data_IF_986513047330
#
_entry.id   IF_986513047330
#
_cell.length_a   1.000
_cell.length_b   1.000
_cell.length_c   1.000
_cell.angle_alpha   90.00
_cell.angle_beta   90.00
_cell.angle_gamma   90.00
#
_symmetry.space_group_name_H-M   'P 1'
#
loop_
_entity.id
_entity.type
_entity.pdbx_description
1 polymer ?
#
# COMPACT_ATOMS: atom_id res chain seq x y z
N UNK A 1 -7.34 53.08 -31.24
CA UNK A 1 -7.04 51.33 -31.35
C UNK A 1 -6.52 50.70 -30.10
N UNK A 2 -7.59 50.06 -29.61
CA UNK A 2 -7.68 49.66 -28.63
C UNK A 2 -6.70 48.14 -28.15
N UNK A 3 -6.32 47.59 -27.22
CA UNK A 3 -5.76 46.99 -26.60
C UNK A 3 -6.01 46.36 -25.61
N UNK A 4 -7.37 46.01 -25.04
CA UNK A 4 -7.68 45.33 -23.85
C UNK A 4 -7.15 44.00 -23.64
N UNK A 5 -5.99 43.89 -22.43
CA UNK A 5 -5.29 42.90 -22.16
C UNK A 5 -6.24 42.16 -21.07
N UNK A 6 -7.04 41.07 -21.23
CA UNK A 6 -8.05 40.32 -20.68
C UNK A 6 -7.17 39.23 -20.21
N UNK A 7 -6.85 39.78 -18.83
CA UNK A 7 -6.45 38.71 -17.54
C UNK A 7 -7.96 37.53 -17.94
N UNK A 8 -7.69 36.09 -18.14
CA UNK A 8 -8.77 34.82 -17.83
C UNK A 8 -7.83 34.23 -17.18
N UNK A 9 -8.31 34.51 -15.96
CA UNK A 9 -7.98 33.44 -14.24
C UNK A 9 -9.00 32.69 -14.71
N UNK A 10 -8.23 31.31 -15.54
CA UNK A 10 -9.19 30.03 -15.45
C UNK A 10 -8.14 28.72 -14.63
N UNK A 11 -8.28 29.60 -13.12
CA UNK A 11 -7.93 28.68 -12.35
C UNK A 11 -9.61 27.52 -12.10
N UNK A 12 -9.24 26.21 -13.17
CA UNK A 12 -9.86 25.36 -13.35
C UNK A 12 -9.37 24.13 -12.46
N UNK A 13 -9.93 24.43 -10.78
CA UNK A 13 -9.13 23.28 -10.19
C UNK A 13 -9.99 21.86 -11.04
N UNK A 14 -9.20 21.06 -11.92
CA UNK A 14 -9.33 19.77 -12.10
C UNK A 14 -9.19 19.50 -10.63
N UNK A 15 -10.38 19.18 -10.23
CA UNK A 15 -10.29 17.70 -9.17
C UNK A 15 -9.47 16.16 -9.98
N UNK A 16 -8.45 16.42 -10.27
CA UNK A 16 -8.04 15.15 -10.88
C UNK A 16 -8.24 14.42 -9.29
N UNK A 17 -9.00 13.44 -9.75
CA UNK A 17 -9.33 12.18 -8.86
C UNK A 17 -8.17 11.14 -8.37
N UNK A 18 -8.00 11.44 -7.31
CA UNK A 18 -7.11 10.88 -6.25
C UNK A 18 -6.70 9.03 -7.05
N UNK A 19 -6.03 8.54 -7.38
CA UNK A 19 -5.62 7.36 -7.73
C UNK A 19 -5.42 6.56 -6.47
N UNK A 20 -6.18 6.14 -6.23
CA UNK A 20 -6.53 5.15 -5.11
C UNK A 20 -6.26 3.35 -5.71
N UNK A 21 -5.24 2.79 -4.60
CA UNK A 21 -4.82 1.35 -4.52
C UNK A 21 -5.66 0.73 -3.75
N UNK A 22 -6.02 -0.88 -3.68
CA UNK A 22 -6.40 -1.60 -3.05
C UNK A 22 -5.79 -2.40 -2.75
N UNK A 23 -4.99 -2.70 -1.58
CA UNK A 23 -3.69 -4.05 -0.87
C UNK A 23 -4.56 -4.91 -0.24
N UNK A 24 -4.26 -6.37 -0.19
CA UNK A 24 -4.90 -6.98 0.36
C UNK A 24 -3.51 -7.32 1.28
N UNK A 25 -4.22 -7.32 2.66
CA UNK A 25 -3.01 -7.52 3.81
C UNK A 25 -3.18 -8.85 4.50
N UNK A 26 -1.93 -8.94 5.11
CA UNK A 26 -1.59 -10.15 5.54
C UNK A 26 -2.43 -11.38 5.28
N UNK A 27 -1.81 -11.54 3.26
CA UNK A 27 -2.62 -12.14 2.79
C UNK A 27 -2.39 -14.13 3.33
N UNK A 28 -0.75 -14.24 3.20
CA UNK A 28 -0.18 -15.38 4.09
C UNK A 28 -1.10 -16.20 5.54
N UNK A 29 -1.74 -15.26 5.89
CA UNK A 29 -2.56 -15.64 7.35
C UNK A 29 -4.03 -16.23 7.25
N UNK A 30 -4.68 -17.07 8.10
CA UNK A 30 -5.86 -16.92 8.18
C UNK A 30 -6.26 -16.13 9.12
N UNK A 31 -6.64 -14.87 8.89
CA UNK A 31 -7.26 -14.26 10.17
C UNK A 31 -8.72 -14.73 10.70
N UNK A 32 -8.79 -14.92 11.65
CA UNK A 32 -9.56 -15.25 12.18
C UNK A 32 -10.74 -13.93 13.47
N UNK A 33 -9.75 -13.17 13.80
CA UNK A 33 -10.27 -12.37 14.57
C UNK A 33 -9.43 -11.60 14.73
N UNK A 34 -9.78 -10.38 14.36
CA UNK A 34 -8.58 -8.59 14.86
C UNK A 34 -9.49 -7.73 15.11
N UNK A 35 -8.88 -6.66 16.47
CA UNK A 35 -9.24 -5.33 17.07
C UNK A 35 -9.00 -4.20 15.97
N UNK A 36 -9.95 -3.26 15.67
CA UNK A 36 -9.91 -2.47 14.70
C UNK A 36 -10.35 -0.96 15.76
N UNK A 37 -9.13 -0.39 15.95
CA UNK A 37 -9.31 1.25 16.63
C UNK A 37 -9.22 2.63 16.00
N UNK A 38 -9.50 3.85 15.91
CA UNK A 38 -9.06 4.58 15.43
C UNK A 38 -8.20 5.19 16.03
N UNK A 39 -7.07 5.33 15.05
CA UNK A 39 -5.86 6.04 15.60
C UNK A 39 -6.20 7.54 15.25
N UNK A 40 -6.55 8.02 14.31
CA UNK A 40 -7.22 9.34 13.82
C UNK A 40 -7.97 9.93 12.79
N UNK A 41 -8.64 10.57 12.80
CA UNK A 41 -9.84 11.13 12.02
C UNK A 41 -11.21 10.75 12.53
N UNK A 42 -12.16 10.55 11.55
CA UNK A 42 -13.30 9.82 12.29
C UNK A 42 -13.53 8.91 10.60
N UNK A 43 -14.58 7.85 10.72
CA UNK A 43 -15.15 6.88 9.84
C UNK A 43 -16.26 6.70 9.94
N UNK A 44 -16.93 6.73 8.51
CA UNK A 44 -18.08 6.39 8.42
C UNK A 44 -18.35 4.46 8.36
N UNK A 45 -18.71 4.18 8.89
CA UNK A 45 -18.90 2.28 8.95
C UNK A 45 -19.93 1.90 8.33
N UNK A 46 -19.94 0.97 7.15
CA UNK A 46 -20.73 0.86 6.29
C UNK A 46 -20.98 -0.52 6.29
N UNK A 47 -21.69 -1.76 6.72
CA UNK A 47 -21.52 -3.01 6.22
C UNK A 47 -23.12 -3.31 5.86
N UNK A 48 -22.83 -4.52 4.63
CA UNK A 48 -23.95 -5.20 3.45
C UNK A 48 -24.35 -3.92 2.83
N UNK A 49 -23.86 -2.50 2.29
CA UNK A 49 -24.51 -1.82 2.20
C UNK A 49 -25.17 -0.88 2.94
N UNK A 50 -25.25 -1.19 4.04
CA UNK A 50 -26.23 -0.02 5.43
C UNK A 50 -25.02 0.54 6.14
N UNK A 51 -25.66 1.60 5.98
CA UNK A 51 -25.00 2.58 7.41
C UNK A 51 -25.15 1.85 8.75
N UNK A 52 -23.90 1.84 9.86
CA UNK A 52 -24.30 1.54 11.04
C UNK A 52 -23.70 2.22 12.26
N UNK A 53 -22.73 3.36 12.25
CA UNK A 53 -21.88 3.82 12.66
C UNK A 53 -21.59 4.95 11.89
N UNK A 54 -21.67 6.42 12.76
CA UNK A 54 -20.43 6.86 12.32
C UNK A 54 -19.69 6.59 13.37
N UNK A 55 -18.12 7.12 13.53
CA UNK A 55 -16.87 5.95 14.56
C UNK A 55 -16.19 7.53 14.52
N UNK A 56 -16.18 8.20 15.72
CA UNK A 56 -15.25 9.24 16.31
C UNK A 56 -14.78 8.40 17.90
N UNK A 57 -12.99 8.59 17.66
CA UNK A 57 -12.79 8.48 19.35
C UNK A 57 -12.47 7.07 18.91
N UNK A 58 -11.64 6.51 20.75
CA UNK A 58 -11.48 5.59 20.98
C UNK A 58 -12.01 3.83 20.64
N UNK A 59 -13.40 4.53 20.22
CA UNK A 59 -14.06 2.87 20.33
C UNK A 59 -13.79 1.64 19.39
N UNK A 60 -13.04 0.76 19.92
CA UNK A 60 -12.46 -0.44 19.29
C UNK A 60 -13.40 -1.30 18.79
N UNK A 61 -13.41 -1.46 17.99
CA UNK A 61 -14.29 -2.80 16.58
C UNK A 61 -13.50 -3.95 17.27
N UNK A 62 -13.81 -4.98 17.56
CA UNK A 62 -13.42 -6.17 17.50
C UNK A 62 -14.29 -7.47 16.40
N UNK A 63 -13.94 -7.45 15.47
CA UNK A 63 -14.10 -8.35 14.15
C UNK A 63 -13.74 -10.05 14.34
N UNK A 64 -14.64 -10.70 14.31
CA UNK A 64 -14.83 -12.47 14.59
C UNK A 64 -15.29 -13.03 13.32
N UNK A 65 -14.73 -14.06 13.06
CA UNK A 65 -14.53 -14.83 11.89
C UNK A 65 -15.72 -15.88 12.27
N UNK A 66 -17.24 -16.25 11.87
CA UNK A 66 -18.17 -17.03 12.01
C UNK A 66 -18.89 -17.29 10.84
N UNK A 67 -18.17 -18.86 10.80
CA UNK A 67 -18.54 -19.42 9.34
C UNK A 67 -18.30 -18.49 8.25
N UNK A 68 -19.42 -18.32 7.45
CA UNK A 68 -19.64 -17.20 6.35
C UNK A 68 -20.16 -15.93 6.51
N UNK A 69 -19.32 -15.18 7.99
CA UNK A 69 -19.95 -13.68 8.06
C UNK A 69 -18.85 -13.71 9.13
N UNK A 70 -18.83 -11.90 9.34
CA UNK A 70 -17.94 -11.62 10.53
C UNK A 70 -19.11 -10.71 11.59
N UNK A 71 -18.89 -11.24 12.95
CA UNK A 71 -19.32 -10.82 14.17
C UNK A 71 -18.57 -9.60 14.27
N UNK A 72 -19.56 -8.22 14.57
CA UNK A 72 -19.00 -6.94 15.09
C UNK A 72 -19.32 -6.68 16.01
N UNK A 73 -18.24 -6.50 16.97
CA UNK A 73 -18.46 -6.41 18.33
C UNK A 73 -18.02 -4.63 19.00
N UNK A 74 -18.67 -4.06 19.46
CA UNK A 74 -18.11 -2.52 20.11
C UNK A 74 -18.22 -2.38 22.01
N UNK A 75 -17.19 -2.32 22.23
CA UNK A 75 -16.85 -2.38 23.68
C UNK A 75 -17.67 -4.05 24.28
N UNK A 76 -18.48 -4.03 24.85
CA UNK A 76 -19.50 -5.16 25.00
C UNK A 76 -21.16 -5.49 24.51
N UNK A 77 -21.61 -4.39 23.47
CA UNK A 77 -22.35 -4.34 22.67
C UNK A 77 -22.36 -5.23 21.15
N UNK A 78 -22.58 -6.20 20.42
CA UNK A 78 -22.90 -6.91 19.28
C UNK A 78 -23.52 -5.58 18.52
N UNK A 79 -22.64 -5.28 17.52
CA UNK A 79 -23.46 -4.23 16.63
C UNK A 79 -24.19 -5.09 15.10
N UNK A 80 -23.55 -6.36 14.51
CA UNK A 80 -24.38 -7.01 14.19
C UNK A 80 -23.48 -8.30 13.41
N UNK A 81 -23.72 -9.32 12.49
CA UNK A 81 -23.00 -10.50 11.85
C UNK A 81 -23.39 -9.47 10.61
N UNK A 82 -22.27 -9.56 9.92
CA UNK A 82 -21.80 -9.05 8.65
C UNK A 82 -20.75 -9.37 7.29
N UNK A 83 -21.29 -9.71 5.99
CA UNK A 83 -20.09 -10.27 5.37
C UNK A 83 -19.65 -9.37 4.49
N UNK A 84 -19.26 -8.41 4.63
CA UNK A 84 -18.59 -6.36 3.85
C UNK A 84 -18.53 -5.43 4.91
N UNK A 85 -17.87 -5.32 5.41
CA UNK A 85 -17.89 -4.09 6.22
C UNK A 85 -16.69 -2.67 5.81
N UNK A 86 -16.94 -1.66 5.05
CA UNK A 86 -15.97 -0.83 5.30
C UNK A 86 -15.96 0.58 6.07
N UNK A 87 -14.58 1.24 6.32
CA UNK A 87 -14.52 1.85 7.13
C UNK A 87 -14.04 3.19 6.18
N UNK A 88 -15.17 4.01 6.26
CA UNK A 88 -15.01 4.96 4.93
C UNK A 88 -14.15 6.19 5.76
N UNK A 89 -12.94 6.88 5.45
CA UNK A 89 -12.68 7.94 6.07
C UNK A 89 -13.15 9.34 5.29
N UNK A 90 -13.84 9.36 4.34
CA UNK A 90 -15.10 10.67 3.92
C UNK A 90 -13.40 11.71 3.45
N UNK A 91 -13.00 11.47 2.37
CA UNK A 91 -11.85 12.24 2.27
C UNK A 91 -10.99 12.84 3.32
N UNK A 92 -11.36 12.31 4.26
CA UNK A 92 -9.94 13.17 5.28
C UNK A 92 -8.49 12.49 5.15
N UNK A 93 -7.74 12.87 4.97
CA UNK A 93 -6.10 12.66 4.83
C UNK A 93 -5.47 12.51 5.58
N UNK A 94 -6.43 12.78 7.11
CA UNK A 94 -5.59 12.09 8.33
C UNK A 94 -6.33 11.25 9.26
N UNK A 95 -6.94 10.48 8.11
CA UNK A 95 -7.85 9.44 9.01
C UNK A 95 -6.88 8.06 8.62
N UNK A 96 -7.14 7.70 9.86
CA UNK A 96 -6.15 6.08 10.07
C UNK A 96 -6.54 5.51 11.12
N UNK A 97 -6.49 4.26 10.94
CA UNK A 97 -7.09 2.87 11.72
C UNK A 97 -5.79 2.18 11.95
N UNK A 98 -5.93 1.81 13.39
CA UNK A 98 -5.10 1.01 13.91
C UNK A 98 -5.78 -0.59 14.32
N UNK A 99 -4.91 -1.54 13.70
CA UNK A 99 -5.72 -2.79 13.23
C UNK A 99 -4.39 -3.74 14.01
N UNK A 100 -5.22 -4.42 14.88
CA UNK A 100 -4.19 -5.45 15.78
C UNK A 100 -4.90 -7.02 15.09
N UNK A 101 -4.10 -7.82 14.78
CA UNK A 101 -5.14 -9.10 14.83
C UNK A 101 -4.59 -10.08 16.16
N UNK A 102 -5.90 -10.61 16.48
CA UNK A 102 -5.85 -11.23 18.01
C UNK A 102 -5.83 -12.83 17.29
N UNK A 103 -6.42 -13.22 16.37
CA UNK A 103 -5.97 -14.75 15.72
C UNK A 103 -5.66 -14.37 14.44
N UNK A 104 -4.09 -14.89 13.89
CA UNK A 104 -3.14 -14.98 15.08
C UNK A 104 -2.76 -13.57 15.50
N UNK A 105 -2.42 -13.81 16.29
CA UNK A 105 -1.57 -12.81 17.19
C UNK A 105 -0.50 -12.03 16.75
N UNK A 106 -0.83 -10.56 16.28
CA UNK A 106 0.31 -9.59 15.42
C UNK A 106 0.30 -8.85 16.15
N UNK A 107 1.74 -7.89 16.14
CA UNK A 107 1.43 -6.27 16.57
C UNK A 107 0.80 -5.59 15.80
N UNK A 108 0.05 -4.58 15.97
CA UNK A 108 -0.83 -3.71 15.71
C UNK A 108 0.20 -2.63 14.45
N UNK A 109 -0.31 -2.65 13.94
CA UNK A 109 0.00 -1.98 12.63
C UNK A 109 -1.22 -0.72 12.25
N UNK A 110 -0.81 0.68 11.76
CA UNK A 110 -1.48 1.73 11.78
C UNK A 110 -1.91 1.88 10.05
N UNK A 111 -3.12 2.21 9.59
CA UNK A 111 -3.27 1.81 8.24
C UNK A 111 -4.05 3.66 7.53
N UNK A 112 -3.58 3.95 6.78
CA UNK A 112 -3.94 5.67 6.39
C UNK A 112 -5.64 4.82 5.82
N UNK A 113 -6.53 6.15 5.79
CA UNK A 113 -7.78 6.01 5.00
C UNK A 113 -8.86 4.58 5.35
N UNK A 114 -9.32 4.10 4.08
CA UNK A 114 -10.52 3.20 4.04
C UNK A 114 -9.86 1.46 4.74
N UNK A 115 -10.54 1.19 5.04
CA UNK A 115 -10.31 -0.19 5.30
C UNK A 115 -11.74 -0.97 5.11
N UNK A 116 -11.04 -1.95 4.60
CA UNK A 116 -12.66 -2.92 3.76
C UNK A 116 -11.97 -4.40 4.72
N UNK A 117 -13.07 -5.05 5.37
CA UNK A 117 -13.00 -6.73 5.65
C UNK A 117 -14.29 -7.15 4.87
N UNK A 118 -13.86 -8.70 4.75
CA UNK A 118 -14.69 -9.55 4.38
C UNK A 118 -14.54 -10.45 4.38
N UNK A 119 -15.21 -11.68 3.96
CA UNK A 119 -15.44 -13.12 4.51
C UNK A 119 -14.41 -13.62 3.00
N UNK A 120 -13.72 -14.37 2.80
CA UNK A 120 -12.73 -15.40 2.02
C UNK A 120 -12.13 -16.35 2.61
N UNK A 121 -12.59 -17.81 1.86
CA UNK A 121 -12.12 -18.96 2.23
C UNK A 121 -11.39 -19.40 3.66
N UNK A 122 -12.52 -18.96 4.57
CA UNK A 122 -12.52 -19.26 5.74
C UNK A 122 -11.84 -18.29 7.05
N UNK A 123 -11.58 -17.06 6.36
CA UNK A 123 -11.17 -15.84 6.90
C UNK A 123 -11.27 -14.67 6.71
N UNK A 124 -11.31 -14.03 7.42
CA UNK A 124 -11.65 -12.26 7.17
C UNK A 124 -10.44 -11.99 6.04
N UNK A 125 -10.65 -11.59 5.25
CA UNK A 125 -9.84 -10.97 3.89
C UNK A 125 -9.72 -9.21 4.37
N UNK A 126 -8.43 -8.78 4.73
CA UNK A 126 -8.12 -7.30 4.77
C UNK A 126 -7.49 -6.37 3.89
N UNK A 127 -8.32 -5.28 3.34
CA UNK A 127 -8.10 -4.25 2.27
C UNK A 127 -7.85 -3.50 2.76
N UNK A 128 -6.75 -2.32 2.34
CA UNK A 128 -6.70 -1.14 2.90
C UNK A 128 -6.95 -0.50 1.26
N UNK A 129 -7.75 0.27 0.97
CA UNK A 129 -8.12 1.46 0.32
C UNK A 129 -7.40 2.88 0.45
N UNK A 130 -6.75 2.80 -0.12
CA UNK A 130 -5.62 4.03 -0.23
C UNK A 130 -4.99 4.74 -1.34
N UNK A 131 -4.89 6.28 -1.16
CA UNK A 131 -3.84 7.12 -2.41
C UNK A 131 -2.51 6.24 -2.72
N UNK A 132 -2.03 5.88 -4.04
CA UNK A 132 -1.14 5.57 -4.34
C UNK A 132 0.16 5.68 -3.50
N UNK A 133 0.29 7.77 -3.18
CA UNK A 133 1.30 8.09 -2.43
C UNK A 133 1.78 7.41 -0.82
N UNK A 134 0.40 7.83 -0.89
CA UNK A 134 0.78 6.88 0.84
C UNK A 134 0.80 5.77 0.59
N UNK A 135 0.10 4.73 0.30
CA UNK A 135 0.86 3.25 -0.19
C UNK A 135 2.26 3.39 -0.23
N UNK A 136 2.98 3.89 -1.08
CA UNK A 136 4.22 4.38 -1.74
C UNK A 136 5.17 4.77 -0.50
N UNK A 137 4.78 5.46 0.53
CA UNK A 137 5.83 5.86 1.56
C UNK A 137 5.32 4.50 2.13
N UNK A 138 4.60 3.64 2.45
CA UNK A 138 4.49 2.50 3.86
C UNK A 138 5.39 1.30 2.61
N UNK A 139 5.34 1.16 1.55
CA UNK A 139 6.60 0.40 0.66
C UNK A 139 7.69 0.70 1.44
N UNK A 140 7.96 1.79 0.74
CA UNK A 140 9.43 2.52 1.07
C UNK A 140 9.89 2.30 2.11
N UNK A 141 9.17 2.28 3.51
CA UNK A 141 10.16 2.27 4.63
C UNK A 141 9.89 0.37 4.62
N UNK A 142 9.08 -0.21 4.22
CA UNK A 142 8.76 -1.61 4.42
C UNK A 142 10.34 -2.25 3.75
N UNK A 143 10.43 -1.50 2.58
CA UNK A 143 11.86 -2.33 1.71
C UNK A 143 13.07 -1.75 1.98
N UNK A 144 13.02 -0.14 2.39
CA UNK A 144 14.16 0.41 2.06
C UNK A 144 14.90 0.38 3.94
N UNK A 145 13.64 0.16 4.71
CA UNK A 145 14.23 0.81 6.53
C UNK A 145 13.89 1.99 6.28
N UNK A 146 14.63 2.43 7.53
CA UNK A 146 14.37 3.68 8.38
C UNK A 146 15.64 3.72 8.37
N UNK A 147 15.88 5.20 8.24
CA UNK A 147 17.03 5.98 8.67
C UNK A 147 18.37 5.99 7.20
N UNK A 148 17.91 5.55 6.68
CA UNK A 148 18.24 5.73 5.34
C UNK A 148 18.53 7.19 4.66
N UNK A 149 19.56 7.52 3.81
CA UNK A 149 19.42 8.72 3.00
C UNK A 149 18.08 9.45 2.30
N UNK A 150 17.97 10.61 1.81
CA UNK A 150 16.88 10.97 1.31
C UNK A 150 17.09 10.87 -0.16
N UNK A 151 18.15 11.25 -0.86
CA UNK A 151 18.45 10.71 -2.16
C UNK A 151 17.61 8.75 -2.37
N UNK A 152 18.26 8.27 -1.40
CA UNK A 152 17.88 6.71 -1.90
C UNK A 152 16.31 6.69 -1.78
N UNK A 153 15.43 6.97 -0.72
CA UNK A 153 14.05 6.83 -0.46
C UNK A 153 13.24 7.41 -1.44
N UNK A 154 13.91 8.55 -2.19
CA UNK A 154 13.22 9.38 -3.76
C UNK A 154 13.58 8.29 -4.98
N UNK A 155 14.45 7.65 -4.82
CA UNK A 155 14.55 6.57 -5.69
C UNK A 155 13.89 5.38 -5.42
N UNK A 156 13.65 5.11 -4.50
CA UNK A 156 12.80 3.76 -4.06
C UNK A 156 11.12 4.27 -3.91
N UNK A 157 11.22 5.04 -4.05
CA UNK A 157 9.67 5.91 -3.60
C UNK A 157 9.48 6.25 -5.89
N UNK A 158 10.21 6.21 -6.37
CA UNK A 158 9.86 6.33 -7.68
C UNK A 158 9.70 4.87 -8.13
N UNK A 159 10.45 4.18 -8.05
CA UNK A 159 10.60 2.83 -8.25
C UNK A 159 8.95 2.03 -7.82
N UNK A 160 9.03 1.95 -6.44
CA UNK A 160 7.71 1.87 -5.54
C UNK A 160 6.61 1.83 -6.34
N UNK A 161 6.68 3.16 -6.72
CA UNK A 161 4.96 3.76 -7.49
C UNK A 161 4.83 2.88 -8.91
N UNK A 162 6.53 3.18 -9.39
CA UNK A 162 6.47 2.78 -11.00
C UNK A 162 5.89 1.64 -10.98
N UNK A 163 6.59 0.74 -9.75
CA UNK A 163 6.01 -0.87 -9.76
C UNK A 163 4.28 -0.84 -10.03
N UNK A 164 4.00 -0.27 -8.80
CA UNK A 164 2.64 -0.66 -8.00
C UNK A 164 1.45 -0.25 -9.60
N UNK A 165 1.74 1.02 -10.24
CA UNK A 165 1.26 1.37 -11.51
C UNK A 165 0.75 0.33 -12.37
N UNK A 166 2.27 -0.13 -12.43
CA UNK A 166 2.54 -1.29 -13.95
C UNK A 166 1.57 -2.70 -13.32
N UNK A 167 1.80 -2.44 -12.26
CA UNK A 167 0.64 -3.83 -11.97
C UNK A 167 -0.56 -3.69 -11.11
N UNK A 168 -0.85 -2.73 -11.17
CA UNK A 168 -2.25 -2.47 -10.49
C UNK A 168 -3.55 -3.11 -10.54
N UNK A 169 -3.30 -4.08 -11.89
CA UNK A 169 -4.44 -4.66 -12.15
C UNK A 169 -4.22 -6.46 -11.57
N UNK A 170 -3.14 -6.85 -11.56
CA UNK A 170 -2.10 -8.23 -10.70
C UNK A 170 -3.52 -9.18 -9.98
N UNK A 171 -4.51 -9.19 -9.35
CA UNK A 171 -5.12 -9.36 -8.38
C UNK A 171 -6.23 -9.08 -8.72
N UNK A 172 -6.84 -8.29 -9.80
CA UNK A 172 -8.43 -7.90 -10.15
C UNK A 172 -9.63 -8.80 -10.02
N UNK A 173 -9.17 -9.99 -10.56
CA UNK A 173 -10.00 -11.32 -10.50
C UNK A 173 -10.48 -11.20 -8.72
N UNK A 174 -9.37 -10.85 -7.92
CA UNK A 174 -9.71 -11.67 -6.66
C UNK A 174 -10.01 -10.23 -5.63
N UNK A 175 -10.51 -9.05 -6.67
CA UNK A 175 -10.76 -7.43 -5.97
C UNK A 175 -10.03 -7.04 -5.31
N UNK A 176 -8.73 -6.84 -5.50
CA UNK A 176 -7.96 -6.10 -5.04
C UNK A 176 -6.90 -5.90 -6.28
N UNK A 177 -5.96 -4.93 -6.03
CA UNK A 177 -4.86 -4.21 -6.61
C UNK A 177 -3.75 -5.30 -6.71
N UNK A 178 -3.03 -4.94 -5.72
CA UNK A 178 -1.68 -5.89 -5.05
C UNK A 178 -1.80 -6.36 -3.63
N UNK A 179 -0.56 -7.21 -3.19
CA UNK A 179 -0.77 -7.82 -1.93
C UNK A 179 0.30 -7.08 -1.11
N UNK A 180 0.41 -8.00 -0.23
CA UNK A 180 1.69 -7.09 0.75
C UNK A 180 2.22 -8.34 1.46
N UNK A 181 2.71 -9.21 -0.44
CA UNK A 181 3.92 -10.16 -0.11
C UNK A 181 4.89 -9.89 -0.91
N UNK A 182 5.89 -10.17 -1.06
CA UNK A 182 6.88 -10.26 -1.92
C UNK A 182 7.03 -10.40 -3.89
N UNK A 183 5.65 -11.21 -3.72
CA UNK A 183 5.41 -11.02 -5.29
C UNK A 183 4.72 -9.92 -6.08
N UNK A 184 4.22 -8.67 -5.21
CA UNK A 184 3.91 -7.70 -5.30
C UNK A 184 4.67 -6.42 -4.53
N UNK A 185 4.75 -6.03 -3.24
CA UNK A 185 5.80 -5.05 -2.79
C UNK A 185 5.59 -5.45 -1.03
N UNK A 186 6.12 -5.47 -0.32
CA UNK A 186 5.85 -5.60 1.11
C UNK A 186 5.45 -4.07 1.92
N UNK A 187 4.32 -4.09 2.17
CA UNK A 187 3.34 -3.10 2.55
C UNK A 187 2.74 -3.43 4.03
N UNK A 188 3.30 -2.41 4.88
CA UNK A 188 3.33 -2.46 6.19
C UNK A 188 2.12 -1.40 7.08
N UNK A 189 1.44 -0.70 5.99
CA UNK A 189 0.91 0.50 6.20
C UNK A 189 1.23 1.80 6.51
N UNK A 190 0.94 2.92 7.03
CA UNK A 190 1.44 3.95 7.16
C UNK A 190 3.35 3.86 8.06
N UNK A 191 3.83 4.57 7.50
CA UNK A 191 5.25 4.48 7.93
C UNK A 191 5.72 5.40 9.20
N UNK A 192 6.85 4.93 9.56
CA UNK A 192 7.73 5.57 11.12
C UNK A 192 8.44 6.80 10.65
N UNK A 193 9.10 6.77 9.95
CA UNK A 193 9.76 7.55 9.32
C UNK A 193 9.15 8.97 8.53
N UNK A 194 9.20 9.91 9.52
CA UNK A 194 8.74 10.77 8.31
C UNK A 194 9.38 11.57 7.46
N UNK A 195 10.55 11.18 7.32
CA UNK A 195 11.76 11.78 6.36
C UNK A 195 11.25 11.09 4.91
N UNK A 196 10.57 9.63 4.72
CA UNK A 196 10.30 8.78 4.03
C UNK A 196 8.66 9.64 3.38
N UNK A 197 7.80 10.25 3.94
CA UNK A 197 6.75 11.06 3.55
C UNK A 197 7.08 12.09 2.77
N UNK A 198 8.65 13.00 3.15
CA UNK A 198 8.65 13.77 2.89
C UNK A 198 9.58 13.03 1.32
N UNK A 199 10.24 12.04 1.57
CA UNK A 199 10.55 11.77 -0.03
C UNK A 199 9.80 11.47 -1.52
N UNK A 200 8.49 11.23 -0.63
CA UNK A 200 7.52 10.67 -1.39
C UNK A 200 6.94 11.66 -1.94
N UNK A 201 6.65 13.04 -1.24
CA UNK A 201 6.16 13.72 -1.68
C UNK A 201 6.66 14.65 -2.87
N UNK A 202 8.15 14.74 -2.37
CA UNK A 202 9.31 15.24 -3.51
C UNK A 202 9.54 14.92 -5.06
N UNK A 203 8.80 13.54 -4.77
CA UNK A 203 8.85 12.92 -6.28
C UNK A 203 7.52 12.02 -6.60
N UNK A 204 6.48 13.32 -6.32
CA UNK A 204 4.83 13.28 -6.31
C UNK A 204 4.27 12.90 -7.93
N UNK A 205 4.15 11.85 -8.23
CA UNK A 205 3.54 11.37 -9.40
C UNK A 205 5.02 11.04 -10.18
N UNK A 206 6.10 11.12 -10.21
CA UNK A 206 7.24 10.54 -10.83
C UNK A 206 7.29 9.17 -11.23
N UNK A 207 7.32 8.88 -12.21
CA UNK A 207 7.23 7.46 -12.51
C UNK A 207 8.23 7.11 -14.04
N UNK A 208 8.83 5.63 -14.23
CA UNK A 208 9.91 5.30 -15.03
C UNK A 208 8.96 4.60 -15.90
N UNK A 209 9.89 5.62 -17.39
CA UNK A 209 8.62 4.72 -18.55
C UNK A 209 10.19 4.40 -19.81
N UNK A 210 9.82 3.66 -20.32
CA UNK A 210 10.48 3.27 -21.49
C UNK A 210 10.36 3.97 -22.79
N UNK A 211 11.81 3.81 -23.54
CA UNK A 211 11.12 4.69 -25.12
C UNK A 211 9.85 4.49 -25.74
N UNK A 212 9.12 3.76 -25.42
CA UNK A 212 7.52 3.70 -25.83
C UNK A 212 6.70 4.45 -24.50
N UNK A 213 6.98 5.07 -24.01
CA UNK A 213 6.16 5.44 -23.01
C UNK A 213 5.66 4.65 -21.73
N UNK A 214 5.88 3.27 -22.07
CA UNK A 214 5.51 2.72 -20.55
C UNK A 214 5.66 2.64 -19.64
N UNK A 215 4.95 2.37 -18.52
CA UNK A 215 5.61 1.98 -17.05
C UNK A 215 6.89 0.61 -17.24
N UNK A 216 8.21 1.11 -16.99
CA UNK A 216 8.87 0.02 -16.99
C UNK A 216 8.61 -0.95 -15.70
N UNK A 217 8.91 -2.14 -16.27
CA UNK A 217 9.27 -3.23 -14.84
C UNK A 217 10.28 -3.11 -13.62
N UNK A 218 9.38 -2.07 -12.83
CA UNK A 218 10.87 -1.51 -11.66
C UNK A 218 11.03 -2.30 -10.89
N UNK A 219 11.70 -3.74 -11.34
CA UNK A 219 12.29 -4.81 -9.97
C UNK A 219 13.50 -3.65 -9.62
N UNK A 220 13.62 -4.39 -7.94
CA UNK A 220 14.61 -4.20 -6.97
C UNK A 220 14.87 -4.85 -5.99
N UNK A 221 15.82 -4.83 -6.19
CA UNK A 221 16.73 -6.14 -4.90
C UNK A 221 17.94 -6.15 -3.86
N UNK A 222 17.70 -6.43 -2.57
CA UNK A 222 19.08 -5.95 -1.56
C UNK A 222 19.95 -6.09 -1.65
N UNK A 223 20.75 -7.00 -2.76
CA UNK A 223 22.04 -6.57 -3.20
C UNK A 223 22.44 -8.09 -4.40
N UNK A 224 22.89 -7.21 -5.30
CA UNK A 224 23.08 -7.77 -6.57
C UNK A 224 24.72 -8.58 -6.74
N UNK A 225 25.04 -9.12 -5.55
CA UNK A 225 26.39 -9.63 -5.30
C UNK A 225 27.49 -9.25 -6.60
N UNK A 226 27.41 -7.83 -6.42
CA UNK A 226 28.36 -7.01 -7.48
C UNK A 226 28.09 -6.90 -9.32
N UNK A 227 26.83 -7.51 -10.09
CA UNK A 227 26.68 -7.27 -10.97
C UNK A 227 25.44 -7.46 -11.07
N UNK A 228 24.26 -6.66 -11.42
CA UNK A 228 22.77 -6.97 -11.78
C UNK A 228 22.51 -7.97 -13.10
N UNK A 229 21.64 -8.62 -13.12
CA UNK A 229 20.78 -9.69 -13.87
C UNK A 229 20.19 -9.02 -15.12
N UNK A 230 20.31 -9.82 -16.41
CA UNK A 230 19.58 -9.56 -17.46
C UNK A 230 18.03 -9.85 -17.18
N UNK A 231 17.41 -9.16 -17.54
CA UNK A 231 15.84 -9.75 -17.54
C UNK A 231 15.92 -11.12 -17.88
N UNK A 232 15.97 -11.52 -19.04
CA UNK A 232 15.98 -12.99 -19.71
C UNK A 232 16.71 -13.96 -18.94
N UNK A 233 17.69 -13.74 -17.87
CA UNK A 233 17.93 -14.61 -17.32
C UNK A 233 17.47 -14.85 -16.04
N UNK A 234 16.91 -14.22 -15.56
CA UNK A 234 15.59 -14.18 -14.68
C UNK A 234 14.36 -14.66 -14.96
N UNK A 235 13.81 -13.68 -15.88
CA UNK A 235 12.43 -14.18 -16.22
C UNK A 235 12.15 -14.42 -17.43
N UNK A 236 13.15 -15.19 -18.35
CA UNK A 236 12.74 -15.91 -19.29
C UNK A 236 12.02 -14.31 -20.66
N UNK A 237 11.71 -13.20 -20.47
CA UNK A 237 11.80 -12.26 -21.27
C UNK A 237 12.56 -11.42 -21.35
N UNK A 238 12.95 -10.49 -22.39
CA UNK A 238 14.31 -9.74 -22.45
C UNK A 238 13.74 -8.47 -22.99
N UNK A 239 14.23 -6.87 -21.81
CA UNK A 239 13.86 -5.99 -22.02
C UNK A 239 15.00 -4.65 -22.05
N UNK A 240 14.58 -3.44 -22.87
CA UNK A 240 15.34 -2.85 -23.45
C UNK A 240 16.57 -2.03 -21.41
N UNK A 241 15.71 -1.97 -20.75
CA UNK A 241 16.05 -1.26 -19.32
C UNK A 241 16.22 -2.71 -18.22
N UNK A 242 16.01 -3.52 -18.54
CA UNK A 242 16.92 -4.74 -17.09
C UNK A 242 17.87 -4.96 -18.27
N UNK A 243 19.01 -4.61 -18.28
CA UNK A 243 20.33 -5.12 -18.33
C UNK A 243 21.46 -4.77 -17.26
N UNK A 244 21.92 -6.16 -17.66
CA UNK A 244 22.94 -6.34 -16.30
C UNK A 244 24.47 -5.23 -16.56
N UNK A 245 24.54 -4.81 -15.09
CA UNK A 245 25.35 -3.28 -15.32
C UNK A 245 26.55 -4.19 -13.58
N UNK A 246 27.82 -3.31 -14.36
CA UNK A 246 28.45 -3.30 -12.89
C UNK A 246 28.06 -3.02 -11.82
N UNK A 247 28.05 -3.17 -10.58
CA UNK A 247 27.61 -2.36 -9.10
C UNK A 247 28.49 -3.22 -8.34
N UNK A 248 29.86 -2.23 -7.97
CA UNK A 248 30.86 -2.48 -7.18
C UNK A 248 30.80 -1.64 -5.71
N UNK A 249 29.15 -1.09 -5.46
CA UNK A 249 28.74 -0.94 -4.35
C UNK A 249 28.10 -1.80 -3.22
N UNK A 250 27.65 -3.03 -4.15
CA UNK A 250 27.22 -4.29 -3.29
C UNK A 250 27.44 -5.00 -2.55
N UNK A 251 29.29 -4.91 -3.13
CA UNK A 251 29.99 -6.22 -2.76
C UNK A 251 30.69 -6.04 -1.16
N UNK A 252 30.67 -4.92 -0.69
CA UNK A 252 30.65 -4.55 0.41
C UNK A 252 29.47 -4.63 1.87
N UNK A 253 28.20 -4.64 1.03
CA UNK A 253 27.21 -4.65 1.69
C UNK A 253 26.82 -5.55 2.17
N UNK A 254 25.65 -5.96 3.06
CA UNK A 254 25.59 -6.92 3.80
C UNK A 254 24.84 -8.13 2.52
N UNK A 255 24.95 -9.66 3.10
CA UNK A 255 23.99 -10.30 1.97
C UNK A 255 24.48 -9.90 0.63
N UNK A 256 25.33 -9.67 0.32
CA UNK A 256 26.60 -10.00 -1.09
C UNK A 256 27.32 -11.03 -1.35
N UNK A 257 27.54 -12.06 -0.38
CA UNK A 257 27.60 -13.48 -0.48
C UNK A 257 26.67 -14.28 0.05
N UNK A 258 26.25 -15.78 -1.16
CA UNK A 258 25.34 -16.15 -0.67
C UNK A 258 26.22 -18.22 -1.06
N UNK A 259 25.41 -18.94 -0.27
CA UNK A 259 25.90 -20.42 -0.47
C UNK A 259 24.88 -21.18 -0.52
N UNK A 260 24.03 -21.38 -1.68
CA UNK A 260 23.47 -22.89 -1.71
C UNK A 260 23.52 -23.67 -0.79
N UNK A 261 23.41 -24.24 0.02
CA UNK A 261 23.05 -25.20 0.99
C UNK A 261 22.57 -26.43 -0.08
N UNK A 262 23.80 -27.58 -0.29
CA UNK A 262 23.36 -28.27 -1.08
C UNK A 262 22.49 -29.73 0.02
#
# INVERSE_FOLDING_TARGET
>A
MELIILWSLLCSSFFIPTETIMVRMYTHLKVLSATISINAGTYKVVADGNFISESAGELAYKLVYKNDSIEVVSGDKKIGVYRYIKFIAENNPAAELKIKLINPDRKPRIYPQNMIFSTFENTIKIINDVEVDRYVAGVTEAEAGSRSNQEFYKVQAVLARTFALAHINKHVLEGFSLCDQVHCQVYYGKPRDGSITTAVQATKGQVVVDDGLNLIIAAFHSNSGGQTANSEDVWGAKTSYLRSVNDSFSIKMPNSNWQRKC
#
